data_IF_730863551099
#
_entry.id   IF_730863551099
#
_cell.length_a   1.000
_cell.length_b   1.000
_cell.length_c   1.000
_cell.angle_alpha   90.00
_cell.angle_beta   90.00
_cell.angle_gamma   90.00
#
_symmetry.space_group_name_H-M   'P 1'
#
loop_
_entity.id
_entity.type
_entity.pdbx_description
1 polymer ?
#
# COMPACT_ATOMS: atom_id res chain seq x y z
N UNK A 1 26.45 52.36 18.88
CA UNK A 1 25.40 52.28 17.44
C UNK A 1 26.38 52.51 16.46
N UNK A 2 27.23 52.11 15.22
CA UNK A 2 28.50 52.38 14.36
C UNK A 2 27.46 52.35 12.94
N UNK A 3 26.85 53.34 12.69
CA UNK A 3 26.55 53.48 11.55
C UNK A 3 27.11 52.76 10.23
N UNK A 4 26.98 51.82 9.64
CA UNK A 4 27.64 50.88 8.50
C UNK A 4 27.03 51.99 7.36
N UNK A 5 27.73 52.95 6.80
CA UNK A 5 27.16 53.95 6.13
C UNK A 5 28.77 54.03 5.17
N UNK A 6 28.68 53.46 3.58
CA UNK A 6 29.77 53.16 2.70
C UNK A 6 29.10 51.80 1.90
N UNK A 7 29.80 52.08 0.53
CA UNK A 7 28.93 50.92 -0.19
C UNK A 7 29.29 49.84 -0.59
N UNK A 8 29.91 49.05 0.64
CA UNK A 8 30.64 47.62 0.83
C UNK A 8 30.03 47.18 2.19
N UNK A 9 28.67 48.20 2.95
CA UNK A 9 28.00 47.61 3.89
C UNK A 9 26.56 47.20 3.26
N UNK A 10 26.13 48.03 2.00
CA UNK A 10 25.29 47.81 1.18
C UNK A 10 25.53 46.64 0.22
N UNK A 11 26.56 45.96 -0.15
CA UNK A 11 27.10 44.99 -0.66
C UNK A 11 26.97 43.58 0.34
N UNK A 12 27.40 44.00 1.35
CA UNK A 12 27.58 43.27 2.72
C UNK A 12 25.80 42.57 2.60
N UNK A 13 25.02 43.34 3.15
CA UNK A 13 23.65 43.09 2.94
C UNK A 13 23.16 42.71 2.34
N UNK A 14 23.15 42.70 1.00
CA UNK A 14 22.71 41.74 -0.59
C UNK A 14 23.33 40.39 -0.39
N UNK A 15 24.81 40.87 -0.27
CA UNK A 15 25.04 39.08 0.26
C UNK A 15 24.34 38.19 1.12
N UNK A 16 24.20 38.82 2.49
CA UNK A 16 23.36 37.98 3.52
C UNK A 16 22.11 37.99 3.05
N UNK A 17 21.41 38.51 2.47
CA UNK A 17 19.94 38.28 1.91
C UNK A 17 20.30 37.27 1.34
N UNK A 18 20.52 37.15 0.10
CA UNK A 18 20.92 36.29 -1.28
C UNK A 18 21.39 34.99 -0.57
N UNK A 19 21.85 34.83 0.48
CA UNK A 19 22.21 33.53 1.08
C UNK A 19 21.10 32.92 1.89
N UNK A 20 20.21 33.76 2.71
CA UNK A 20 19.09 33.33 3.27
C UNK A 20 18.29 33.42 2.14
N UNK A 21 17.79 33.67 1.31
CA UNK A 21 17.09 32.99 -0.07
C UNK A 21 17.29 31.91 -0.49
N UNK A 22 18.87 31.64 -0.66
CA UNK A 22 18.98 30.57 -1.28
C UNK A 22 19.23 29.23 -0.30
N UNK A 23 19.27 29.63 1.10
CA UNK A 23 18.85 28.75 1.77
C UNK A 23 17.66 28.37 2.55
N UNK A 24 16.92 29.16 2.30
CA UNK A 24 15.32 29.22 2.52
C UNK A 24 15.04 28.57 1.67
N UNK A 25 15.31 28.58 0.02
CA UNK A 25 15.01 27.74 -1.44
C UNK A 25 15.58 26.12 -0.99
N UNK A 26 16.75 26.08 -0.21
CA UNK A 26 17.08 24.64 -0.98
C UNK A 26 16.34 23.65 0.92
N UNK A 27 16.31 24.48 2.15
CA UNK A 27 15.51 24.08 2.84
C UNK A 27 14.17 23.45 2.80
N UNK A 28 13.12 24.19 2.23
CA UNK A 28 12.21 24.30 1.42
C UNK A 28 11.78 22.68 0.43
N UNK A 29 12.65 22.82 -0.54
CA UNK A 29 12.87 21.91 -1.48
C UNK A 29 13.59 20.41 -0.56
N UNK A 30 14.38 20.54 0.61
CA UNK A 30 14.52 19.10 0.74
C UNK A 30 13.65 18.81 1.86
N UNK A 31 12.41 19.90 2.56
CA UNK A 31 11.63 19.27 3.46
C UNK A 31 10.14 18.78 2.38
N UNK A 32 10.28 19.14 1.02
CA UNK A 32 9.56 18.66 0.24
C UNK A 32 9.42 17.18 0.11
N UNK A 33 11.00 17.08 -0.52
CA UNK A 33 11.39 15.75 -1.40
C UNK A 33 10.93 14.50 0.39
N UNK A 34 11.55 15.17 1.49
CA UNK A 34 11.24 14.13 2.36
C UNK A 34 9.85 13.56 2.83
N UNK A 35 9.06 14.68 2.58
CA UNK A 35 7.34 14.48 2.67
C UNK A 35 6.78 13.67 1.82
N UNK A 36 7.17 13.69 0.36
CA UNK A 36 7.19 13.29 -0.61
C UNK A 36 7.62 11.63 -0.53
N UNK A 37 8.84 11.58 -0.07
CA UNK A 37 9.36 9.71 -0.27
C UNK A 37 8.59 9.08 1.20
N UNK A 38 8.15 9.91 2.47
CA UNK A 38 7.40 9.25 3.53
C UNK A 38 6.09 8.90 2.92
N UNK A 39 5.71 9.49 2.37
CA UNK A 39 3.89 8.91 1.83
C UNK A 39 4.11 8.17 0.74
N UNK A 40 5.28 8.26 0.24
CA UNK A 40 5.32 7.00 -0.97
C UNK A 40 5.42 5.63 -0.34
N UNK A 41 6.57 5.67 0.36
CA UNK A 41 6.78 4.14 1.36
C UNK A 41 5.36 3.76 2.28
N UNK A 42 5.07 5.12 2.74
CA UNK A 42 3.73 4.49 3.81
C UNK A 42 2.05 3.76 2.69
N UNK A 43 2.14 4.21 1.56
CA UNK A 43 1.19 3.73 0.29
C UNK A 43 1.53 2.23 -0.21
N UNK A 44 3.31 2.43 -0.68
CA UNK A 44 3.86 1.09 -0.62
C UNK A 44 3.75 0.04 0.27
N UNK A 45 4.24 0.13 1.50
CA UNK A 45 3.85 -0.48 2.86
C UNK A 45 2.33 -0.96 3.33
N UNK A 46 1.11 -0.26 2.84
CA UNK A 46 -0.01 -0.29 2.56
C UNK A 46 -0.42 -1.35 1.60
N UNK A 47 -0.09 -1.12 0.54
CA UNK A 47 0.11 -2.26 -0.90
C UNK A 47 0.35 -3.61 -0.68
N UNK A 48 1.88 -3.75 0.51
CA UNK A 48 2.02 -4.92 0.62
C UNK A 48 1.66 -5.94 1.58
N UNK A 49 0.99 -5.19 2.47
CA UNK A 49 0.36 -5.71 3.38
C UNK A 49 -1.15 -6.11 2.91
N UNK A 50 -1.91 -5.06 2.46
CA UNK A 50 -2.84 -6.03 1.41
C UNK A 50 -2.91 -7.01 0.45
N UNK A 51 -1.58 -6.80 -0.27
CA UNK A 51 -1.29 -8.38 -1.44
C UNK A 51 -0.89 -9.45 -0.31
N UNK A 52 -0.50 -9.31 1.03
CA UNK A 52 -0.25 -10.12 1.97
C UNK A 52 -1.71 -11.03 2.67
N UNK A 53 -2.41 -10.38 3.12
CA UNK A 53 -3.81 -10.29 3.57
C UNK A 53 -4.49 -11.52 1.88
N UNK A 54 -4.61 -10.76 0.98
CA UNK A 54 -5.39 -11.96 -0.52
C UNK A 54 -4.49 -13.20 -0.38
N UNK A 55 -3.05 -12.93 -0.29
CA UNK A 55 -2.11 -14.06 -0.55
C UNK A 55 -2.68 -15.24 0.42
N UNK A 56 -2.68 -14.72 1.69
CA UNK A 56 -3.43 -15.29 2.92
C UNK A 56 -5.50 -15.98 2.77
N UNK A 57 -5.82 -15.43 2.23
CA UNK A 57 -7.03 -15.50 1.86
C UNK A 57 -6.89 -17.26 1.31
N UNK A 58 -6.32 -16.70 -0.43
CA UNK A 58 -6.00 -17.53 -1.04
C UNK A 58 -5.20 -19.37 -0.55
N UNK A 59 -4.45 -19.09 0.02
CA UNK A 59 -3.80 -20.12 0.96
C UNK A 59 -4.74 -20.51 1.84
N UNK A 60 -5.42 -19.80 2.94
CA UNK A 60 -6.28 -20.42 3.73
C UNK A 60 -7.60 -20.94 3.13
N UNK A 61 -8.57 -20.53 1.50
CA UNK A 61 -9.27 -21.12 0.89
C UNK A 61 -8.98 -22.51 0.81
N UNK A 62 -7.78 -22.54 -0.37
CA UNK A 62 -6.75 -24.05 -0.55
C UNK A 62 -7.33 -25.22 0.89
N UNK A 63 -6.62 -24.13 2.21
CA UNK A 63 -6.62 -25.22 2.90
C UNK A 63 -8.17 -25.92 3.79
N UNK A 64 -9.00 -25.11 3.54
CA UNK A 64 -10.22 -25.37 4.02
C UNK A 64 -11.10 -26.47 2.92
N UNK A 65 -10.34 -26.16 1.62
CA UNK A 65 -11.22 -27.21 0.35
C UNK A 65 -10.35 -27.98 0.52
N UNK A 66 -9.36 -28.35 0.86
CA UNK A 66 -8.29 -29.49 1.00
C UNK A 66 -9.18 -30.16 2.72
N UNK A 67 -9.90 -29.76 3.11
CA UNK A 67 -10.12 -30.35 4.36
C UNK A 67 -11.70 -30.91 4.07
N UNK A 68 -11.89 -30.43 3.19
CA UNK A 68 -13.68 -30.52 3.08
C UNK A 68 -14.83 -29.58 4.19
N UNK A 69 -14.05 -28.40 4.35
CA UNK A 69 -14.62 -27.31 5.21
C UNK A 69 -14.78 -26.32 3.84
N UNK A 70 -16.26 -25.33 4.31
CA UNK A 70 -16.46 -24.78 3.81
C UNK A 70 -15.88 -22.79 4.03
N UNK A 71 -14.75 -22.56 3.30
CA UNK A 71 -13.97 -21.47 3.89
C UNK A 71 -15.53 -19.96 4.05
N UNK A 72 -14.90 -19.44 5.09
CA UNK A 72 -15.72 -17.93 5.43
C UNK A 72 -16.15 -16.95 4.06
N UNK A 73 -17.09 -16.27 4.26
CA UNK A 73 -16.79 -15.06 3.13
C UNK A 73 -16.07 -14.03 3.64
N UNK A 74 -15.19 -14.01 4.91
CA UNK A 74 -14.18 -12.83 4.95
C UNK A 74 -13.77 -13.33 6.55
N UNK A 75 -12.25 -12.87 6.58
CA UNK A 75 -12.18 -12.91 8.21
C UNK A 75 -11.37 -11.34 8.60
N UNK A 76 -11.38 -10.75 9.51
CA UNK A 76 -10.61 -9.65 10.19
C UNK A 76 -9.23 -10.14 10.75
N UNK A 77 -8.47 -9.57 11.00
CA UNK A 77 -6.78 -9.96 10.89
C UNK A 77 -6.42 -8.81 11.72
N UNK A 78 -6.40 -8.62 12.97
CA UNK A 78 -5.32 -8.18 14.47
C UNK A 78 -3.73 -8.28 14.04
N UNK A 79 -2.97 -7.42 13.48
CA UNK A 79 -1.38 -7.63 13.63
C UNK A 79 -0.73 -6.53 14.92
N UNK A 80 0.01 -6.88 15.50
CA UNK A 80 0.48 -6.31 16.96
C UNK A 80 0.45 -4.15 16.46
N UNK A 81 0.79 -4.17 15.00
CA UNK A 81 0.67 -3.00 14.11
C UNK A 81 0.23 -2.31 13.72
N UNK A 82 -1.18 -3.86 12.99
CA UNK A 82 -1.96 -2.68 11.93
C UNK A 82 -3.20 -3.53 11.65
N UNK A 83 -3.83 -3.62 11.31
CA UNK A 83 -5.46 -4.65 11.23
C UNK A 83 -6.04 -4.09 9.57
N UNK A 84 -6.62 -5.69 9.51
CA UNK A 84 -7.45 -5.54 7.81
C UNK A 84 -7.82 -6.44 7.77
N UNK A 85 -8.70 -7.19 6.55
CA UNK A 85 -9.43 -7.85 6.62
C UNK A 85 -9.43 -8.61 4.97
N UNK A 86 -9.20 -9.85 4.78
CA UNK A 86 -9.27 -10.42 3.69
C UNK A 86 -10.65 -10.63 3.67
N UNK A 87 -11.66 -11.27 1.93
CA UNK A 87 -12.18 -12.06 1.38
C UNK A 87 -12.10 -13.34 0.82
N UNK A 88 -12.47 -14.00 0.79
CA UNK A 88 -12.64 -15.13 0.31
C UNK A 88 -13.80 -15.60 -0.97
N UNK A 89 -13.07 -16.09 -2.11
CA UNK A 89 -14.50 -16.91 -3.01
C UNK A 89 -13.60 -17.79 -3.63
N UNK A 90 -14.54 -18.54 -3.65
CA UNK A 90 -14.23 -19.98 -4.44
C UNK A 90 -15.15 -20.13 -5.48
N UNK A 91 -14.99 -21.01 -6.85
CA UNK A 91 -15.96 -21.43 -7.38
C UNK A 91 -15.54 -22.86 -8.35
N UNK A 92 -16.51 -23.99 -8.44
CA UNK A 92 -16.01 -25.26 -9.04
C UNK A 92 -16.20 -25.59 -10.24
N UNK A 93 -15.65 -26.50 -10.94
CA UNK A 93 -15.43 -26.54 -12.24
C UNK A 93 -15.19 -25.24 -13.12
N UNK A 94 -14.47 -24.25 -12.37
CA UNK A 94 -13.71 -23.17 -13.62
C UNK A 94 -12.38 -23.12 -13.49
N UNK A 95 -11.90 -22.70 -14.96
CA UNK A 95 -12.84 -22.67 -15.78
C UNK A 95 -13.18 -23.67 -16.26
N UNK A 96 -13.25 -24.92 -16.17
CA UNK A 96 -13.44 -26.27 -16.56
C UNK A 96 -13.24 -27.22 -15.68
N UNK A 97 -14.17 -28.36 -15.71
CA UNK A 97 -14.45 -29.37 -14.57
C UNK A 97 -13.36 -29.89 -13.87
N UNK A 98 -13.43 -30.31 -12.78
CA UNK A 98 -12.56 -30.58 -11.87
C UNK A 98 -11.45 -29.23 -11.81
N UNK A 99 -11.53 -28.51 -11.76
CA UNK A 99 -11.03 -27.43 -11.60
C UNK A 99 -11.70 -26.29 -10.55
N UNK A 100 -10.34 -25.50 -9.80
CA UNK A 100 -11.20 -24.14 -8.95
C UNK A 100 -10.94 -23.22 -9.45
N UNK A 101 -11.37 -21.95 -9.22
CA UNK A 101 -11.11 -20.85 -9.55
C UNK A 101 -11.01 -20.20 -8.04
N UNK A 102 -10.31 -19.38 -6.89
CA UNK A 102 -10.45 -19.08 -6.32
C UNK A 102 -10.01 -17.56 -6.37
N UNK A 103 -10.68 -17.03 -5.67
CA UNK A 103 -10.49 -15.22 -5.44
C UNK A 103 -10.11 -14.77 -3.99
N UNK A 104 -9.42 -14.06 -3.71
CA UNK A 104 -9.20 -13.21 -2.62
C UNK A 104 -9.12 -11.74 -2.75
N UNK A 105 -9.72 -11.12 -1.92
CA UNK A 105 -9.37 -9.67 -1.37
C UNK A 105 -8.82 -9.23 -0.48
N UNK A 106 -7.51 -8.73 -0.57
CA UNK A 106 -7.31 -8.21 1.21
C UNK A 106 -7.28 -6.87 1.23
N UNK A 107 -8.20 -5.89 2.45
CA UNK A 107 -8.21 -4.84 2.70
C UNK A 107 -7.52 -4.17 3.69
N UNK A 108 -6.57 -3.07 3.56
CA UNK A 108 -6.31 -2.34 5.06
C UNK A 108 -6.72 -0.57 5.05
N UNK A 109 -7.22 -0.45 6.50
CA UNK A 109 -7.70 1.20 6.38
C UNK A 109 -6.40 1.91 6.14
N UNK A 110 -6.64 3.16 5.96
CA UNK A 110 -5.56 3.95 5.87
C UNK A 110 -5.95 5.02 7.06
N UNK A 111 -5.07 5.22 7.74
CA UNK A 111 -5.60 5.66 8.87
C UNK A 111 -6.28 7.10 8.99
N UNK A 112 -5.92 7.97 8.17
CA UNK A 112 -5.62 9.37 8.00
C UNK A 112 -7.72 9.59 7.15
N UNK A 113 -7.67 8.71 6.49
CA UNK A 113 -8.77 8.91 5.56
C UNK A 113 -10.26 8.10 5.91
N UNK A 114 -11.53 8.88 6.76
CA UNK A 114 -12.10 8.14 7.29
C UNK A 114 -13.21 7.53 6.14
N UNK A 115 -13.17 5.87 5.89
CA UNK A 115 -13.41 4.89 4.81
C UNK A 115 -12.10 4.65 3.28
N UNK A 116 -11.37 4.92 3.32
CA UNK A 116 -9.83 4.49 2.15
C UNK A 116 -9.60 3.57 2.59
N UNK A 117 -9.76 2.77 1.94
CA UNK A 117 -9.22 1.19 1.80
C UNK A 117 -8.07 0.99 0.90
N UNK A 118 -6.57 0.33 1.66
CA UNK A 118 -6.20 0.25 0.00
C UNK A 118 -6.37 -1.64 0.15
N UNK A 119 -6.91 -2.12 -1.29
CA UNK A 119 -7.43 -2.97 -1.71
C UNK A 119 -6.35 -4.19 -2.73
N UNK A 120 -6.41 -5.43 -2.16
CA UNK A 120 -5.54 -6.12 -3.50
C UNK A 120 -6.01 -7.43 -3.17
N UNK A 121 -6.40 -7.69 -5.24
CA UNK A 121 -6.73 -9.31 -5.79
C UNK A 121 -6.03 -10.06 -6.25
N UNK A 122 -5.85 -11.26 -5.68
CA UNK A 122 -5.52 -12.53 -6.21
C UNK A 122 -6.62 -13.25 -7.06
N UNK A 123 -6.13 -13.94 -7.95
CA UNK A 123 -7.28 -14.75 -8.24
C UNK A 123 -6.65 -16.09 -9.00
N UNK A 124 -6.79 -16.87 -8.41
CA UNK A 124 -5.90 -18.27 -8.66
C UNK A 124 -6.54 -19.77 -9.15
N UNK A 125 -6.47 -20.12 -10.45
CA UNK A 125 -6.87 -21.99 -10.32
C UNK A 125 -5.89 -22.46 -10.02
N UNK A 126 -6.68 -23.56 -9.62
CA UNK A 126 -6.38 -25.15 -9.01
C UNK A 126 -6.71 -25.92 -9.76
N UNK A 127 -5.80 -27.26 -9.85
CA UNK A 127 -6.66 -28.49 -9.92
C UNK A 127 -7.35 -28.96 -9.19
N UNK A 128 -8.02 -30.38 -9.15
CA UNK A 128 -8.42 -31.37 -8.25
C UNK A 128 -7.97 -31.47 -7.07
N UNK A 129 -6.47 -31.56 -7.03
CA UNK A 129 -5.46 -31.93 -5.89
C UNK A 129 -5.29 -30.97 -5.37
N UNK A 130 -6.06 -29.28 -5.90
CA UNK A 130 -5.22 -28.25 -5.17
C UNK A 130 -3.73 -27.86 -5.23
N UNK A 131 -2.93 -28.33 -6.68
CA UNK A 131 -2.30 -27.26 -7.37
C UNK A 131 -2.39 -25.91 -7.87
N UNK A 132 -1.40 -25.15 -7.71
CA UNK A 132 -2.09 -23.82 -8.65
C UNK A 132 -1.31 -23.89 -10.00
N UNK A 133 -2.92 -23.67 -11.08
CA UNK A 133 -1.91 -23.79 -12.29
C UNK A 133 -1.97 -22.38 -12.76
N UNK A 134 -2.43 -21.61 -12.20
CA UNK A 134 -2.58 -20.12 -12.58
C UNK A 134 -2.70 -19.36 -11.45
N UNK A 135 -2.09 -18.11 -11.10
CA UNK A 135 -1.44 -16.86 -10.19
C UNK A 135 -1.71 -14.92 -10.91
N UNK A 136 -2.68 -14.76 -10.87
CA UNK A 136 -3.05 -13.44 -11.22
C UNK A 136 -3.14 -12.29 -9.98
N UNK A 137 -2.61 -11.44 -9.93
CA UNK A 137 -2.29 -10.39 -9.15
C UNK A 137 -3.06 -9.65 -9.85
N UNK A 138 -3.88 -8.47 -8.99
CA UNK A 138 -4.83 -7.18 -10.01
C UNK A 138 -4.96 -6.46 -8.59
N UNK A 139 -4.32 -4.73 -8.92
CA UNK A 139 -4.31 -4.11 -8.26
C UNK A 139 -6.30 -3.15 -8.08
N UNK A 140 -6.88 -3.20 -7.18
CA UNK A 140 -8.04 -2.71 -7.21
C UNK A 140 -7.89 -1.67 -6.66
N UNK A 141 -7.56 -0.37 -7.78
CA UNK A 141 -7.38 0.97 -7.55
C UNK A 141 -7.71 1.62 -6.47
N UNK A 142 -7.34 2.00 -5.73
CA UNK A 142 -7.75 3.39 -5.29
C UNK A 142 -8.56 4.34 -5.45
N UNK A 143 -10.05 4.21 -5.38
CA UNK A 143 -10.95 5.32 -5.95
C UNK A 143 -10.83 6.47 -4.80
N UNK A 144 -10.58 7.35 -5.21
CA UNK A 144 -10.17 8.51 -4.73
C UNK A 144 -11.70 9.21 -4.22
#
# INVERSE_FOLDING_TARGET
MRMIRGNGGSVAIVVIVLVLVISSLLGSALALSFVSISKTGEVEELRAQALYLAEAGIRKTIWYLKNGEEPPEYEDVNFSKWTGRYYMKYERDCPENGKYCISSIGEVPIERESGDRVKRRIDVITDSSFNIINWEERTLEYIP
#
